data_IF_772809615048
#
_entry.id   IF_772809615048
#
_cell.length_a   1.000
_cell.length_b   1.000
_cell.length_c   1.000
_cell.angle_alpha   90.00
_cell.angle_beta   90.00
_cell.angle_gamma   90.00
#
_symmetry.space_group_name_H-M   'P 1'
#
loop_
_entity.id
_entity.type
_entity.pdbx_description
1 polymer ?
#
# COMPACT_ATOMS: atom_id res chain seq x y z
N UNK A 1 1.27 4.33 -12.39
CA UNK A 1 0.54 5.58 -11.78
C UNK A 1 1.30 5.55 -10.83
N UNK A 2 0.90 4.95 -9.76
CA UNK A 2 0.52 5.39 -8.28
C UNK A 2 1.66 4.67 -7.51
N UNK A 3 2.52 4.01 -8.39
CA UNK A 3 3.86 3.06 -7.75
C UNK A 3 4.75 3.84 -7.63
N UNK A 4 5.24 3.93 -6.41
CA UNK A 4 6.45 4.96 -5.54
C UNK A 4 5.81 6.10 -5.18
N UNK A 5 4.56 6.42 -4.95
CA UNK A 5 3.70 7.43 -4.40
C UNK A 5 3.52 6.46 -2.43
N UNK A 6 3.65 7.73 -1.44
CA UNK A 6 3.22 7.06 -0.41
C UNK A 6 1.82 7.02 -0.24
N UNK A 7 1.43 5.82 0.57
CA UNK A 7 -0.20 5.76 0.50
C UNK A 7 -0.35 6.92 1.33
N UNK A 8 -0.32 7.59 1.64
CA UNK A 8 -1.16 8.98 1.96
C UNK A 8 -1.53 9.72 0.82
N UNK A 9 -0.70 9.80 0.42
CA UNK A 9 -1.32 10.54 -1.46
C UNK A 9 -1.88 9.74 -2.08
N UNK A 10 -1.75 8.35 -2.16
CA UNK A 10 -2.68 7.27 -2.87
C UNK A 10 -3.98 7.71 -2.15
N UNK A 11 -4.77 7.69 -0.97
CA UNK A 11 -5.46 7.74 0.06
C UNK A 11 -6.59 8.97 -0.68
N UNK A 12 -4.93 10.10 -0.23
CA UNK A 12 -5.70 11.59 -0.85
C UNK A 12 -6.33 11.20 -2.15
N UNK A 13 -6.00 10.66 -3.32
CA UNK A 13 -6.24 10.95 -4.26
C UNK A 13 -7.68 9.66 -5.07
N UNK A 14 -7.24 8.36 -4.17
CA UNK A 14 -8.85 7.58 -4.32
C UNK A 14 -9.84 7.04 -3.25
N UNK A 15 -9.63 7.88 -2.22
CA UNK A 15 -10.02 7.57 -1.08
C UNK A 15 -9.62 6.40 -0.57
N UNK A 16 -10.48 5.87 0.72
CA UNK A 16 -10.18 4.96 1.59
C UNK A 16 -10.42 3.37 1.00
N UNK A 17 -9.67 2.60 1.00
CA UNK A 17 -10.06 1.11 0.32
C UNK A 17 -11.75 0.39 1.09
N UNK A 18 -12.11 -0.30 0.26
CA UNK A 18 -12.83 -1.26 1.23
C UNK A 18 -12.68 -2.19 2.18
N UNK A 19 -11.25 -2.41 2.18
CA UNK A 19 -10.41 -3.31 3.50
C UNK A 19 -9.19 -3.36 2.86
N UNK A 20 -8.49 -3.83 4.00
CA UNK A 20 -6.80 -3.77 4.12
C UNK A 20 -6.34 -4.68 4.69
N UNK A 21 -5.12 -5.46 4.66
CA UNK A 21 -4.46 -6.40 5.33
C UNK A 21 -3.10 -6.34 5.14
N UNK A 22 -2.34 -6.41 6.43
CA UNK A 22 -1.05 -6.42 6.51
C UNK A 22 -0.30 -7.45 6.93
N UNK A 23 0.68 -7.95 6.31
CA UNK A 23 1.48 -9.34 6.22
C UNK A 23 2.85 -8.64 6.51
N UNK A 24 3.19 -8.94 8.14
CA UNK A 24 4.71 -8.57 8.26
C UNK A 24 6.07 -10.09 8.00
N UNK A 25 6.94 -9.66 7.24
CA UNK A 25 7.61 -10.90 7.08
C UNK A 25 9.37 -10.23 7.56
N UNK A 26 9.82 -11.22 8.87
CA UNK A 26 10.75 -10.39 9.18
C UNK A 26 11.97 -10.48 8.17
N UNK A 27 12.45 -11.01 6.79
CA UNK A 27 13.02 -11.13 5.90
C UNK A 27 13.11 -9.64 4.97
N UNK A 28 11.26 -9.49 4.43
CA UNK A 28 10.76 -8.35 3.65
C UNK A 28 10.43 -7.22 4.02
N UNK A 29 9.99 -7.10 5.38
CA UNK A 29 9.17 -6.25 6.49
C UNK A 29 8.23 -6.13 6.14
N UNK A 30 7.24 -5.25 6.54
CA UNK A 30 5.78 -5.38 6.64
C UNK A 30 5.17 -5.24 4.67
N UNK A 31 4.27 -5.66 4.66
CA UNK A 31 3.39 -5.41 3.54
C UNK A 31 2.07 -5.08 3.14
N UNK A 32 1.65 -4.12 3.07
CA UNK A 32 0.12 -3.74 2.73
C UNK A 32 -0.36 -4.14 1.76
N UNK A 33 -1.73 -4.74 1.89
CA UNK A 33 -2.80 -4.66 0.67
C UNK A 33 -3.88 -3.97 1.07
N UNK A 34 -4.31 -2.93 0.01
CA UNK A 34 -5.64 -2.47 0.15
C UNK A 34 -6.89 -2.89 -0.98
N UNK A 35 -7.86 -3.11 -0.55
CA UNK A 35 -8.85 -3.48 -1.47
C UNK A 35 -9.77 -2.86 -1.78
N UNK A 36 -9.62 -2.19 -3.32
CA UNK A 36 -10.65 -1.08 -4.24
C UNK A 36 -11.60 -1.98 -4.98
N UNK A 37 -12.51 -1.38 -4.97
CA UNK A 37 -13.46 -2.23 -6.22
C UNK A 37 -12.84 -2.40 -7.59
N UNK A 38 -12.26 -1.31 -8.06
CA UNK A 38 -11.59 -1.70 -9.25
C UNK A 38 -9.97 -2.29 -9.68
N UNK A 39 -9.83 -2.51 -8.35
CA UNK A 39 -8.47 -2.35 -8.09
C UNK A 39 -7.92 -2.80 -6.99
N UNK A 40 -6.53 -3.16 -6.86
CA UNK A 40 -5.78 -3.41 -5.31
C UNK A 40 -4.74 -2.96 -5.67
N UNK A 41 -4.36 -2.69 -4.48
CA UNK A 41 -2.70 -1.96 -4.31
C UNK A 41 -1.87 -2.73 -3.20
N UNK A 42 -0.73 -3.13 -3.27
CA UNK A 42 0.09 -3.26 -2.23
C UNK A 42 0.84 -2.61 -1.92
N UNK A 43 1.57 -2.20 -1.06
CA UNK A 43 2.67 -1.36 -0.01
C UNK A 43 3.61 -2.07 0.47
N UNK A 44 4.76 -1.46 0.62
CA UNK A 44 5.79 -2.28 1.78
C UNK A 44 6.44 -0.97 1.94
N UNK A 45 6.88 -1.23 3.49
CA UNK A 45 7.41 0.19 4.40
C UNK A 45 8.74 -0.40 4.75
N UNK A 46 9.59 0.75 5.01
CA UNK A 46 10.82 1.25 4.65
C UNK A 46 11.09 1.06 6.25
N UNK A 47 12.70 1.49 6.50
CA UNK A 47 12.92 0.86 7.44
C UNK A 47 12.94 2.70 8.65
N UNK A 48 11.82 3.30 7.85
CA UNK A 48 11.84 4.61 8.63
C UNK A 48 10.33 4.85 9.01
N UNK A 49 9.26 3.24 8.44
CA UNK A 49 8.01 3.47 8.92
C UNK A 49 7.45 4.07 7.84
N UNK A 50 7.64 4.74 6.13
CA UNK A 50 7.08 5.46 5.03
C UNK A 50 6.39 3.74 4.72
N UNK A 51 5.06 3.86 4.54
CA UNK A 51 4.48 2.83 3.67
C UNK A 51 4.44 4.24 2.09
N UNK A 52 5.27 2.77 1.16
CA UNK A 52 5.17 3.11 -0.64
C UNK A 52 4.43 2.17 -0.96
N UNK A 53 3.83 2.42 -2.07
CA UNK A 53 2.71 1.95 -3.07
C UNK A 53 3.86 1.38 -3.87
N UNK A 54 3.57 -0.12 -4.15
CA UNK A 54 4.81 -1.17 -4.77
C UNK A 54 4.05 -1.61 -6.10
N UNK A 55 2.95 -1.35 -6.34
CA UNK A 55 2.02 -2.27 -7.05
C UNK A 55 0.37 -1.85 -6.83
N UNK A 56 -0.19 -2.02 -8.11
CA UNK A 56 -1.49 -1.69 -8.42
C UNK A 56 -1.52 -2.59 -9.41
N UNK A 57 -2.72 -3.34 -9.06
CA UNK A 57 -3.72 -4.75 -10.22
C UNK A 57 -5.20 -4.90 -9.92
#
# INVERSE_FOLDING_TARGET
KYIGMSIDDLVGAVGDSQSSEYDDDSATGTTGYYYYPDFTVSTSVDEEGNEIVTGVW
#
